data_IF_469771559961
#
_entry.id   IF_469771559961
#
_cell.length_a   1.000
_cell.length_b   1.000
_cell.length_c   1.000
_cell.angle_alpha   90.00
_cell.angle_beta   90.00
_cell.angle_gamma   90.00
#
_symmetry.space_group_name_H-M   'P 1'
#
loop_
_entity.id
_entity.type
_entity.pdbx_description
1 polymer ?
#
# COMPACT_ATOMS: atom_id res chain seq x y z
N UNK A 1 5.97 -22.31 39.98
CA UNK A 1 6.02 -23.10 38.85
C UNK A 1 4.87 -21.60 37.97
N UNK A 2 4.15 -21.48 38.32
CA UNK A 2 3.15 -20.11 37.52
C UNK A 2 3.90 -19.23 37.56
N UNK A 3 4.97 -18.50 38.58
CA UNK A 3 5.61 -17.14 38.93
C UNK A 3 6.46 -17.11 37.43
N UNK A 4 7.18 -18.41 37.40
CA UNK A 4 8.81 -18.52 36.23
C UNK A 4 8.14 -18.43 35.04
N UNK A 5 6.64 -19.36 34.66
CA UNK A 5 6.02 -19.69 33.74
C UNK A 5 5.85 -17.52 33.11
N UNK A 6 5.08 -16.91 34.02
CA UNK A 6 4.53 -15.74 33.68
C UNK A 6 5.83 -14.63 33.32
N UNK A 7 6.74 -14.89 33.63
CA UNK A 7 8.44 -14.04 33.91
C UNK A 7 8.70 -14.39 32.75
N UNK A 8 8.59 -15.58 32.07
CA UNK A 8 9.42 -16.11 30.77
C UNK A 8 8.63 -15.29 29.67
N UNK A 9 7.51 -15.51 30.07
CA UNK A 9 6.26 -15.23 28.93
C UNK A 9 6.39 -13.62 28.89
N UNK A 10 5.97 -12.83 29.52
CA UNK A 10 6.50 -11.38 29.45
C UNK A 10 7.99 -11.10 29.28
N UNK A 11 8.74 -11.70 29.08
CA UNK A 11 10.12 -11.84 28.48
C UNK A 11 10.29 -11.93 27.19
N UNK A 12 9.52 -12.83 26.65
CA UNK A 12 9.40 -13.32 25.60
C UNK A 12 8.72 -12.34 24.74
N UNK A 13 7.29 -11.68 25.27
CA UNK A 13 6.36 -10.70 24.59
C UNK A 13 6.92 -9.06 24.68
N UNK A 14 8.13 -8.75 25.18
CA UNK A 14 8.73 -7.82 25.44
C UNK A 14 10.22 -8.45 24.48
N UNK A 15 10.46 -9.22 23.93
CA UNK A 15 11.44 -9.70 22.84
C UNK A 15 10.67 -9.16 21.74
N UNK A 16 9.58 -10.20 21.62
CA UNK A 16 8.71 -9.88 20.45
C UNK A 16 8.25 -8.91 19.49
N UNK A 17 8.31 -7.95 21.21
CA UNK A 17 7.42 -6.42 20.80
C UNK A 17 8.30 -5.17 20.32
N UNK A 18 10.08 -5.38 20.69
CA UNK A 18 11.03 -4.91 20.48
C UNK A 18 12.04 -4.88 19.67
N UNK A 19 12.39 -5.87 19.89
CA UNK A 19 14.29 -6.84 19.37
C UNK A 19 13.54 -7.66 17.89
N UNK A 20 12.53 -8.23 18.11
CA UNK A 20 12.59 -9.32 16.89
C UNK A 20 12.50 -8.61 15.61
N UNK A 21 11.83 -7.66 15.31
CA UNK A 21 11.60 -6.76 14.10
C UNK A 21 13.22 -6.55 13.68
N UNK A 22 14.25 -6.12 14.72
CA UNK A 22 15.80 -5.75 14.71
C UNK A 22 16.69 -6.62 13.92
N UNK A 23 16.38 -7.83 14.38
CA UNK A 23 17.45 -9.17 13.78
C UNK A 23 17.42 -9.70 12.21
N UNK A 24 16.04 -9.15 11.48
CA UNK A 24 15.68 -9.03 9.77
C UNK A 24 16.96 -8.51 9.42
N UNK A 25 17.66 -8.74 8.96
CA UNK A 25 18.64 -7.97 7.69
C UNK A 25 18.37 -8.37 6.23
N UNK A 26 17.99 -7.24 5.58
CA UNK A 26 17.74 -6.91 4.31
C UNK A 26 18.89 -5.56 3.65
N UNK A 27 19.36 -5.66 2.45
CA UNK A 27 19.50 -4.84 1.80
C UNK A 27 19.36 -4.11 1.52
N UNK A 28 19.63 -2.69 1.00
CA UNK A 28 19.52 -1.08 0.85
C UNK A 28 18.78 -1.41 -0.11
N UNK A 29 18.95 -2.54 -1.13
CA UNK A 29 18.43 -2.42 -2.71
C UNK A 29 17.07 -3.68 -2.71
N UNK A 30 16.39 -3.59 -1.37
CA UNK A 30 15.13 -4.59 -0.78
C UNK A 30 15.32 -6.30 -0.72
N UNK A 31 16.83 -6.74 -1.30
CA UNK A 31 17.25 -7.97 -1.09
C UNK A 31 17.40 -8.12 0.61
N UNK A 32 16.76 -10.43 0.35
CA UNK A 32 16.81 -10.49 1.80
C UNK A 32 18.27 -11.12 1.64
N UNK A 33 18.81 -10.87 3.09
CA UNK A 33 20.18 -11.52 3.58
C UNK A 33 19.71 -12.96 3.86
N UNK A 34 20.44 -14.27 3.75
CA UNK A 34 20.48 -15.07 4.47
C UNK A 34 20.63 -14.97 5.98
N UNK A 35 20.30 -15.46 6.66
CA UNK A 35 20.52 -15.62 8.34
C UNK A 35 20.51 -17.24 8.75
N UNK A 36 21.92 -17.29 9.31
CA UNK A 36 22.19 -18.50 10.19
C UNK A 36 21.32 -19.24 11.10
N UNK A 37 20.46 -18.15 11.62
CA UNK A 37 19.15 -18.42 12.36
C UNK A 37 18.52 -18.68 11.58
N UNK A 38 17.48 -20.10 11.69
CA UNK A 38 16.05 -20.43 11.21
C UNK A 38 15.09 -19.37 11.29
N UNK A 39 14.84 -18.95 12.40
CA UNK A 39 14.41 -18.22 12.72
C UNK A 39 13.89 -16.78 13.02
N UNK A 40 15.52 -16.70 11.92
CA UNK A 40 15.60 -14.77 11.73
C UNK A 40 15.90 -14.72 9.89
N UNK A 41 15.35 -16.22 9.19
CA UNK A 41 15.71 -16.01 7.70
C UNK A 41 14.37 -16.11 7.10
N UNK A 42 14.54 -14.58 6.65
CA UNK A 42 13.07 -14.35 5.67
C UNK A 42 13.53 -15.19 4.37
N UNK A 43 14.03 -15.60 3.94
CA UNK A 43 14.04 -16.47 2.56
C UNK A 43 13.23 -17.92 3.10
N UNK A 44 13.74 -18.47 4.36
CA UNK A 44 13.37 -19.62 4.58
C UNK A 44 11.78 -19.43 5.40
N UNK A 45 11.13 -18.46 5.68
CA UNK A 45 9.64 -18.39 6.55
C UNK A 45 9.04 -17.82 5.42
N UNK A 46 10.05 -17.66 4.14
CA UNK A 46 9.08 -17.15 2.91
C UNK A 46 8.61 -18.58 2.13
N UNK A 47 9.73 -19.49 2.41
CA UNK A 47 9.81 -20.91 1.65
C UNK A 47 10.58 -20.87 0.30
N UNK A 48 11.59 -19.65 0.42
CA UNK A 48 12.94 -19.91 -0.64
C UNK A 48 14.20 -20.52 -0.39
N UNK A 49 14.50 -20.86 0.76
CA UNK A 49 15.49 -20.51 1.21
C UNK A 49 16.22 -22.07 0.97
N UNK A 50 17.21 -22.52 0.35
CA UNK A 50 18.09 -23.70 0.53
C UNK A 50 19.41 -23.64 1.09
N UNK A 51 20.06 -22.49 1.94
CA UNK A 51 20.71 -22.84 2.73
C UNK A 51 20.65 -23.31 4.06
N UNK A 52 22.03 -23.97 4.60
CA UNK A 52 22.04 -24.56 6.03
C UNK A 52 21.58 -23.53 7.18
N UNK A 53 21.07 -23.69 8.22
CA UNK A 53 21.11 -23.05 9.18
C UNK A 53 21.61 -23.91 10.35
N UNK A 54 22.79 -23.26 10.68
CA UNK A 54 23.75 -24.27 12.09
C UNK A 54 23.41 -23.53 12.94
N UNK A 55 22.64 -22.52 13.68
CA UNK A 55 22.42 -21.70 14.66
C UNK A 55 21.31 -21.81 15.33
N UNK A 56 20.83 -22.16 16.27
CA UNK A 56 19.41 -21.62 17.26
C UNK A 56 19.74 -20.38 17.91
N UNK A 57 18.87 -19.10 17.14
CA UNK A 57 19.02 -18.10 18.47
C UNK A 57 18.18 -18.53 19.87
N UNK A 58 18.74 -18.01 20.59
CA UNK A 58 18.73 -18.06 22.48
C UNK A 58 17.09 -17.65 22.67
N UNK A 59 16.97 -16.42 21.46
CA UNK A 59 15.56 -15.59 21.88
C UNK A 59 14.35 -16.79 21.55
N UNK A 60 14.38 -17.48 20.33
CA UNK A 60 13.55 -17.47 19.35
C UNK A 60 13.34 -19.14 19.89
N UNK A 61 14.55 -19.69 20.11
CA UNK A 61 14.77 -20.94 20.42
C UNK A 61 13.77 -21.26 22.41
N UNK A 62 13.76 -20.38 22.96
CA UNK A 62 13.31 -20.44 24.22
C UNK A 62 11.54 -20.17 24.12
N UNK A 63 10.74 -19.48 22.81
CA UNK A 63 9.50 -19.60 22.61
C UNK A 63 9.02 -20.86 22.39
N UNK A 64 9.80 -22.37 21.62
CA UNK A 64 9.27 -23.27 21.25
C UNK A 64 9.64 -24.00 22.61
N UNK A 65 10.59 -24.21 23.12
CA UNK A 65 11.22 -24.30 25.14
C UNK A 65 10.06 -23.68 26.18
N UNK A 66 9.36 -23.17 26.18
CA UNK A 66 8.11 -22.60 26.42
C UNK A 66 7.02 -23.51 26.37
N UNK A 67 6.86 -23.91 25.20
CA UNK A 67 5.34 -24.38 24.63
C UNK A 67 5.81 -25.78 25.29
N UNK A 68 6.72 -26.14 24.67
CA UNK A 68 7.10 -27.86 25.03
C UNK A 68 7.30 -28.05 26.85
N UNK A 69 8.08 -27.45 27.59
CA UNK A 69 7.59 -27.11 28.64
C UNK A 69 6.19 -26.84 29.67
N UNK A 70 5.59 -26.01 29.07
CA UNK A 70 4.17 -26.07 28.93
C UNK A 70 3.12 -27.19 28.99
N UNK A 71 3.64 -27.80 27.98
CA UNK A 71 2.81 -29.15 27.46
C UNK A 71 3.13 -30.28 28.75
N UNK A 72 4.31 -30.71 29.47
CA UNK A 72 4.64 -30.90 29.97
C UNK A 72 3.87 -31.01 31.61
N UNK A 73 4.17 -29.78 31.67
CA UNK A 73 3.36 -29.30 33.10
C UNK A 73 2.17 -29.13 33.13
N UNK A 74 1.25 -29.09 32.36
CA UNK A 74 -0.54 -28.97 31.95
C UNK A 74 -1.33 -30.50 31.94
N UNK A 75 -2.26 -30.39 32.36
CA UNK A 75 -3.17 -31.69 31.63
C UNK A 75 -3.52 -31.76 30.21
N UNK A 76 -3.41 -32.83 29.74
CA UNK A 76 -3.55 -33.29 28.49
C UNK A 76 -4.64 -32.68 27.84
N UNK A 77 -5.86 -32.52 28.42
CA UNK A 77 -7.32 -32.11 28.31
C UNK A 77 -6.65 -30.21 27.63
N UNK A 78 -5.47 -29.77 27.84
CA UNK A 78 -5.17 -28.26 27.10
C UNK A 78 -4.38 -27.99 26.49
N UNK A 79 -3.92 -29.40 25.95
CA UNK A 79 -2.75 -29.25 24.97
C UNK A 79 -3.56 -28.80 23.88
N UNK A 80 -4.97 -28.99 23.02
CA UNK A 80 -5.24 -28.44 21.90
C UNK A 80 -5.46 -26.97 21.57
N UNK A 81 -6.07 -26.14 23.14
CA UNK A 81 -5.80 -25.08 22.84
C UNK A 81 -4.64 -24.43 23.74
N UNK A 82 -3.36 -25.25 23.89
CA UNK A 82 -1.90 -24.73 23.57
C UNK A 82 -1.17 -24.02 22.43
N UNK A 83 -1.68 -25.79 21.59
CA UNK A 83 -1.50 -25.74 20.50
C UNK A 83 -2.26 -24.27 19.47
N UNK A 84 -3.34 -24.11 19.69
CA UNK A 84 -3.88 -22.91 19.04
C UNK A 84 -3.14 -21.84 19.18
N UNK A 85 -3.08 -21.47 20.56
CA UNK A 85 -2.07 -20.02 20.82
C UNK A 85 -0.90 -20.27 20.32
N UNK A 86 -0.38 -21.91 20.47
CA UNK A 86 1.31 -21.69 19.12
C UNK A 86 1.53 -21.14 17.99
N UNK A 87 0.30 -21.08 17.28
CA UNK A 87 -0.31 -20.90 16.13
C UNK A 87 -0.89 -20.10 16.14
N UNK A 88 -1.34 -19.08 16.99
CA UNK A 88 -1.46 -17.88 16.67
C UNK A 88 -0.17 -16.67 16.99
N UNK A 89 0.54 -17.46 17.65
CA UNK A 89 1.89 -17.16 18.00
C UNK A 89 2.31 -16.80 16.80
N UNK A 90 2.99 -18.22 16.10
CA UNK A 90 3.18 -18.49 14.45
C UNK A 90 3.16 -17.28 13.18
N UNK A 91 1.89 -17.52 13.74
CA UNK A 91 1.25 -16.00 12.37
C UNK A 91 1.23 -14.84 12.68
N UNK A 92 1.06 -14.64 14.28
CA UNK A 92 1.86 -13.08 14.15
C UNK A 92 3.56 -12.78 13.91
N UNK A 93 4.54 -13.68 14.34
CA UNK A 93 5.73 -13.92 13.74
C UNK A 93 5.52 -13.75 12.38
N UNK A 94 4.69 -14.59 11.48
CA UNK A 94 5.02 -14.45 9.76
C UNK A 94 4.40 -12.70 9.84
N UNK A 95 3.75 -12.49 10.38
CA UNK A 95 2.88 -10.76 9.70
C UNK A 95 4.46 -9.82 10.68
N UNK A 96 4.68 -10.18 11.51
CA UNK A 96 6.09 -8.96 11.52
C UNK A 96 7.17 -9.54 10.86
N UNK A 97 7.55 -10.50 10.30
CA UNK A 97 8.60 -10.85 9.56
C UNK A 97 7.82 -10.16 8.02
N UNK A 98 6.97 -10.12 7.18
CA UNK A 98 6.34 -9.19 6.53
C UNK A 98 5.88 -7.92 6.68
N UNK A 99 5.79 -7.72 7.37
CA UNK A 99 6.18 -5.86 7.68
C UNK A 99 7.05 -5.65 7.59
N UNK A 100 8.12 -5.89 8.27
CA UNK A 100 9.73 -5.31 8.16
C UNK A 100 10.23 -5.50 6.64
N UNK A 101 9.68 -6.70 5.93
CA UNK A 101 10.30 -6.70 4.64
C UNK A 101 10.05 -6.16 4.06
N UNK A 102 8.24 -5.49 3.87
CA UNK A 102 7.41 -4.59 2.84
C UNK A 102 8.02 -3.41 2.79
N UNK A 103 8.14 -2.97 4.36
CA UNK A 103 8.66 -1.75 4.40
C UNK A 103 9.93 -1.09 3.82
N UNK A 104 10.83 -2.27 3.93
CA UNK A 104 12.06 -1.97 3.24
C UNK A 104 12.14 -2.02 1.65
N UNK A 105 10.93 -2.54 1.15
CA UNK A 105 10.94 -2.19 -0.07
C UNK A 105 10.33 -0.97 -0.64
N UNK A 106 9.96 -0.22 0.46
CA UNK A 106 9.52 1.28 -0.17
C UNK A 106 10.82 1.81 -0.19
N UNK A 107 11.97 2.44 1.01
CA UNK A 107 12.80 2.69 0.40
C UNK A 107 13.76 1.86 -0.19
N UNK A 108 13.66 0.84 -0.72
CA UNK A 108 14.42 -0.11 -1.78
C UNK A 108 14.01 1.01 -3.32
N UNK A 109 12.49 0.60 -3.69
CA UNK A 109 12.38 1.90 -4.19
C UNK A 109 12.46 2.86 -4.78
N UNK A 110 12.21 3.73 -3.48
CA UNK A 110 12.70 5.21 -3.58
C UNK A 110 14.29 4.93 -4.07
N UNK A 111 15.50 4.45 -3.83
CA UNK A 111 16.84 4.08 -4.37
C UNK A 111 17.00 3.72 -5.75
N UNK A 112 15.79 2.81 -6.13
CA UNK A 112 16.12 2.77 -7.62
C UNK A 112 15.48 4.31 -8.84
N UNK A 113 14.99 4.82 -7.76
CA UNK A 113 14.71 5.79 -8.89
C UNK A 113 15.31 6.83 -9.84
N UNK A 114 15.20 7.15 -10.67
CA UNK A 114 15.99 8.16 -11.58
C UNK A 114 15.36 8.95 -12.21
N UNK A 115 15.35 9.36 -12.95
CA UNK A 115 15.10 10.78 -13.79
C UNK A 115 14.17 10.70 -14.90
N UNK A 116 13.72 9.23 -14.81
CA UNK A 116 13.00 8.90 -16.10
C UNK A 116 11.72 8.56 -15.72
N UNK A 117 11.96 7.46 -14.41
CA UNK A 117 10.74 7.36 -13.71
C UNK A 117 10.23 8.07 -12.69
N UNK A 118 9.17 7.73 -11.89
CA UNK A 118 8.16 8.14 -10.80
C UNK A 118 7.74 6.60 -10.08
N UNK A 119 7.58 7.33 -8.64
CA UNK A 119 7.35 6.20 -7.30
C UNK A 119 5.59 7.03 -7.31
N UNK A 120 4.54 6.11 -7.38
CA UNK A 120 3.53 6.35 -7.19
C UNK A 120 2.71 5.63 -5.75
N UNK A 121 2.78 6.61 -5.00
CA UNK A 121 1.44 5.75 -3.79
C UNK A 121 0.88 6.63 -3.70
N UNK A 122 -0.52 5.39 -3.55
CA UNK A 122 -1.75 5.59 -3.52
C UNK A 122 -2.42 4.89 -1.96
N UNK A 123 -3.73 5.74 -1.93
CA UNK A 123 -4.28 5.10 -0.24
C UNK A 123 -5.75 5.73 -0.26
N UNK A 124 -6.25 5.36 -0.13
CA UNK A 124 -7.81 5.39 0.28
C UNK A 124 -8.29 5.86 1.87
N UNK A 125 -8.29 6.92 1.77
CA UNK A 125 -8.89 7.64 3.21
C UNK A 125 -10.27 7.30 3.78
N UNK A 126 -10.16 7.22 5.08
CA UNK A 126 -11.28 6.92 5.66
C UNK A 126 -12.69 8.16 5.14
N UNK A 127 -13.95 7.93 4.98
CA UNK A 127 -14.95 8.56 4.22
C UNK A 127 -14.69 9.64 5.02
N UNK A 128 -14.82 11.02 4.37
CA UNK A 128 -14.73 12.39 4.73
C UNK A 128 -16.58 12.34 4.73
N UNK A 129 -17.25 12.94 6.14
CA UNK A 129 -18.64 12.79 6.77
C UNK A 129 -19.16 13.91 6.14
N UNK A 130 -19.89 15.00 5.89
CA UNK A 130 -20.33 16.17 5.69
C UNK A 130 -20.91 16.48 7.18
N UNK A 131 -20.27 17.35 7.44
CA UNK A 131 -20.09 18.31 8.77
C UNK A 131 -20.42 19.50 8.92
N UNK A 132 -21.27 20.22 9.53
CA UNK A 132 -21.87 21.85 9.93
C UNK A 132 -21.12 21.87 11.05
N UNK A 133 -20.87 23.51 11.27
CA UNK A 133 -20.49 24.33 12.53
C UNK A 133 -21.76 24.31 13.75
N UNK A 134 -22.44 23.97 12.98
CA UNK A 134 -23.71 23.82 14.14
C UNK A 134 -24.80 22.52 13.50
N UNK A 135 -24.14 21.16 14.59
CA UNK A 135 -25.11 20.12 13.82
C UNK A 135 -26.04 20.05 15.72
N UNK A 136 -27.25 19.64 14.70
CA UNK A 136 -28.46 18.68 15.96
C UNK A 136 -27.68 17.28 15.69
N UNK A 137 -28.03 16.87 17.02
CA UNK A 137 -28.11 15.57 16.92
C UNK A 137 -28.81 14.67 16.15
N UNK A 138 -29.90 15.63 15.59
CA UNK A 138 -30.74 14.63 14.95
C UNK A 138 -30.34 14.77 13.09
N UNK A 139 -29.91 15.39 12.79
CA UNK A 139 -28.93 15.54 12.03
C UNK A 139 -27.76 14.91 11.54
N UNK A 140 -27.00 14.42 12.78
CA UNK A 140 -26.17 13.01 12.56
C UNK A 140 -26.36 11.71 11.71
N UNK A 141 -27.39 11.86 11.94
CA UNK A 141 -27.90 10.03 11.49
C UNK A 141 -27.74 9.95 9.95
N UNK A 142 -27.05 8.77 9.23
CA UNK A 142 -27.33 8.27 7.84
C UNK A 142 -26.54 9.32 7.23
N UNK A 143 -25.38 9.65 7.49
CA UNK A 143 -24.84 10.87 5.72
C UNK A 143 -23.77 10.04 5.60
N UNK A 144 -24.26 10.17 3.81
CA UNK A 144 -23.01 10.04 2.75
C UNK A 144 -21.98 10.74 2.90
N UNK A 145 -21.00 9.70 3.25
CA UNK A 145 -19.38 10.83 3.04
C UNK A 145 -18.89 10.25 1.77
N UNK A 146 -17.81 11.28 1.42
CA UNK A 146 -16.68 11.67 0.11
C UNK A 146 -15.61 10.47 0.32
N UNK A 147 -15.54 9.76 -0.32
CA UNK A 147 -13.97 8.74 -0.82
C UNK A 147 -13.06 9.54 -1.43
N UNK A 148 -12.11 9.79 -0.74
CA UNK A 148 -10.45 10.26 -0.64
C UNK A 148 -9.62 9.59 -1.10
N UNK A 149 -9.20 9.27 -2.61
CA UNK A 149 -8.30 8.41 -3.17
C UNK A 149 -7.03 9.35 -3.36
N UNK A 150 -6.27 9.23 -2.31
CA UNK A 150 -4.64 10.30 -2.32
C UNK A 150 -3.95 9.55 -3.07
N UNK A 151 -3.12 10.46 -3.67
CA UNK A 151 -1.72 9.62 -4.37
C UNK A 151 -0.93 10.44 -4.57
N UNK A 152 0.33 10.23 -4.08
CA UNK A 152 1.96 11.13 -3.94
C UNK A 152 2.62 10.12 -5.16
N UNK A 153 3.21 11.00 -5.75
CA UNK A 153 4.47 11.13 -6.85
C UNK A 153 4.98 11.62 -6.58
N UNK A 154 6.74 10.91 -6.36
CA UNK A 154 7.78 11.47 -6.36
C UNK A 154 8.48 11.22 -7.51
N UNK A 155 9.11 12.10 -7.98
CA UNK A 155 10.16 11.94 -8.79
C UNK A 155 11.74 12.80 -8.13
N UNK A 156 12.46 12.00 -9.60
CA UNK A 156 14.04 12.51 -9.56
C UNK A 156 14.36 13.85 -10.24
N UNK A 157 14.53 14.79 -9.36
CA UNK A 157 15.68 16.05 -9.92
C UNK A 157 17.12 15.90 -9.86
N UNK A 158 17.95 16.57 -10.73
CA UNK A 158 19.37 16.84 -10.61
C UNK A 158 19.31 16.78 -9.36
N UNK A 159 20.27 15.80 -8.62
CA UNK A 159 21.64 16.28 -7.27
C UNK A 159 20.07 16.07 -5.74
N UNK A 160 18.96 16.27 -6.25
CA UNK A 160 17.23 16.36 -5.17
C UNK A 160 16.59 14.66 -5.70
N UNK A 161 15.36 14.62 -4.55
CA UNK A 161 14.28 14.13 -4.90
C UNK A 161 13.10 15.49 -4.48
N UNK A 162 12.27 15.66 -6.00
CA UNK A 162 11.42 16.24 -5.66
C UNK A 162 10.03 15.59 -5.51
N UNK A 163 9.28 15.92 -4.12
CA UNK A 163 8.05 15.41 -3.74
C UNK A 163 7.16 16.17 -4.71
N UNK A 164 5.98 15.58 -5.55
CA UNK A 164 5.34 16.62 -6.11
C UNK A 164 3.98 15.77 -5.36
N UNK A 165 3.36 15.75 -4.32
CA UNK A 165 2.47 15.27 -3.67
C UNK A 165 0.87 16.17 -4.19
N UNK A 166 0.21 14.61 -4.99
CA UNK A 166 -1.09 15.23 -5.48
C UNK A 166 -2.06 14.82 -5.13
N UNK A 167 -3.29 15.23 -4.20
CA UNK A 167 -4.09 14.41 -3.72
C UNK A 167 -5.47 14.55 -4.47
N UNK A 168 -5.79 13.76 -5.14
CA UNK A 168 -7.17 13.94 -5.80
C UNK A 168 -8.40 12.95 -5.07
N UNK A 169 -9.76 13.92 -5.26
CA UNK A 169 -10.72 13.30 -4.23
C UNK A 169 -12.37 12.74 -5.35
N UNK A 170 -12.96 12.32 -4.74
CA UNK A 170 -14.02 12.12 -5.20
C UNK A 170 -15.46 12.57 -4.36
N UNK A 171 -16.30 12.96 -5.03
CA UNK A 171 -17.76 12.54 -4.76
C UNK A 171 -18.49 11.00 -5.03
N UNK A 172 -17.97 10.70 -5.75
CA UNK A 172 -18.68 8.87 -5.70
C UNK A 172 -17.72 8.16 -4.70
N UNK A 173 -19.03 7.47 -3.97
CA UNK A 173 -18.63 6.73 -2.52
C UNK A 173 -17.90 5.12 -2.91
N UNK A 174 -17.77 5.01 -4.17
CA UNK A 174 -17.50 3.90 -4.78
C UNK A 174 -15.80 4.07 -5.03
N UNK A 175 -15.40 3.10 -4.24
CA UNK A 175 -13.80 2.24 -3.99
C UNK A 175 -13.80 1.41 -5.29
N UNK A 176 -13.71 1.70 -6.23
CA UNK A 176 -14.03 0.74 -7.14
C UNK A 176 -12.63 0.91 -8.21
N UNK A 177 -12.48 -0.20 -8.91
CA UNK A 177 -11.19 -0.39 -9.95
C UNK A 177 -11.25 1.30 -11.45
N UNK A 178 -12.52 1.14 -11.61
CA UNK A 178 -12.33 2.32 -12.74
C UNK A 178 -12.21 3.44 -11.81
N UNK A 179 -12.88 3.92 -10.30
CA UNK A 179 -12.24 5.14 -9.72
C UNK A 179 -10.84 5.42 -9.74
N UNK A 180 -10.35 4.51 -9.23
CA UNK A 180 -8.97 4.20 -8.86
C UNK A 180 -8.26 4.62 -10.70
N UNK A 181 -8.97 3.76 -11.45
CA UNK A 181 -7.94 4.17 -12.79
C UNK A 181 -8.11 5.32 -13.12
N UNK A 182 -9.53 5.94 -13.12
CA UNK A 182 -9.62 6.94 -13.35
C UNK A 182 -9.06 8.41 -12.60
N UNK A 183 -8.23 7.63 -11.41
CA UNK A 183 -8.12 8.84 -10.61
C UNK A 183 -5.90 8.46 -10.72
N UNK A 184 -5.53 7.60 -10.96
CA UNK A 184 -4.35 7.27 -11.74
C UNK A 184 -4.11 8.48 -13.10
N UNK A 185 -5.36 8.00 -14.40
CA UNK A 185 -5.09 9.00 -15.87
C UNK A 185 -5.16 10.24 -15.12
N UNK A 186 -5.73 11.20 -14.54
CA UNK A 186 -5.81 12.42 -14.17
C UNK A 186 -4.98 12.63 -13.68
N UNK A 187 -3.76 12.06 -12.79
CA UNK A 187 -2.53 12.51 -12.00
C UNK A 187 -1.56 12.71 -13.44
N UNK A 188 -1.49 11.38 -14.42
CA UNK A 188 -0.62 10.70 -15.45
C UNK A 188 -0.57 11.92 -16.46
N UNK A 189 -2.06 12.28 -17.09
CA UNK A 189 -2.15 13.60 -17.67
C UNK A 189 -1.84 15.14 -17.19
N UNK A 190 -1.62 15.15 -15.52
CA UNK A 190 -1.63 16.34 -14.84
C UNK A 190 0.30 16.54 -14.83
N UNK A 191 0.71 15.49 -14.79
CA UNK A 191 2.58 15.66 -14.45
C UNK A 191 3.05 16.35 -15.83
N UNK A 192 3.58 17.15 -15.80
CA UNK A 192 4.35 18.17 -16.72
C UNK A 192 5.38 17.59 -17.78
N UNK A 193 6.42 16.46 -17.13
CA UNK A 193 6.99 15.68 -18.13
C UNK A 193 6.79 13.97 -17.95
N UNK A 194 6.19 13.75 -18.25
CA UNK A 194 5.69 12.52 -18.62
C UNK A 194 7.12 11.40 -18.12
N UNK A 195 6.95 10.34 -17.28
CA UNK A 195 7.53 9.55 -16.82
C UNK A 195 7.80 8.29 -17.77
N UNK A 196 8.95 7.58 -18.17
CA UNK A 196 9.07 6.79 -19.24
C UNK A 196 8.85 5.31 -18.34
N UNK A 197 8.58 5.09 -17.11
CA UNK A 197 8.61 4.22 -16.09
C UNK A 197 7.63 4.37 -14.81
N UNK A 198 6.98 3.77 -14.43
CA UNK A 198 6.22 4.27 -12.76
C UNK A 198 6.14 2.30 -12.14
N UNK A 199 6.66 3.10 -10.85
CA UNK A 199 6.49 2.02 -9.68
C UNK A 199 5.14 2.44 -9.11
N UNK A 200 3.55 1.55 -8.74
CA UNK A 200 2.96 2.09 -7.98
C UNK A 200 3.50 1.09 -6.57
N UNK A 201 2.68 1.67 -5.49
CA UNK A 201 2.51 1.03 -4.27
C UNK A 201 1.09 1.26 -3.52
N UNK A 202 0.45 0.20 -3.01
CA UNK A 202 -0.53 0.70 -2.40
C UNK A 202 -0.60 -0.55 -1.10
N UNK A 203 -1.65 -0.29 -0.12
CA UNK A 203 -1.87 -1.23 1.22
C UNK A 203 -2.94 -3.02 0.21
N UNK A 204 -2.71 -3.73 1.22
CA UNK A 204 -3.07 -4.47 0.77
C UNK A 204 -4.83 -4.21 0.61
N UNK A 205 -5.31 -3.09 0.15
CA UNK A 205 -7.11 -2.72 0.18
C UNK A 205 -7.79 -4.27 -1.01
N UNK A 206 -8.72 -4.42 -0.69
CA UNK A 206 -9.31 -5.37 -1.40
C UNK A 206 -10.02 -4.68 -2.87
N UNK A 207 -10.05 -3.61 -2.55
CA UNK A 207 -10.14 -2.59 -4.00
C UNK A 207 -9.43 -2.31 -5.15
N UNK A 208 -8.28 -2.35 -4.49
CA UNK A 208 -6.88 -2.80 -5.53
C UNK A 208 -6.45 -3.98 -6.20
N UNK A 209 -6.92 -4.63 -5.55
CA UNK A 209 -7.01 -6.51 -5.84
C UNK A 209 -8.40 -7.28 -7.19
N UNK A 210 -8.54 -6.09 -8.17
CA UNK A 210 -9.35 -6.00 -9.12
C UNK A 210 -8.81 -6.40 -11.09
N UNK A 211 -9.08 -7.20 -11.38
CA UNK A 211 -8.56 -8.19 -12.64
C UNK A 211 -8.72 -6.35 -13.77
N UNK A 212 -9.88 -6.09 -13.67
CA UNK A 212 -9.82 -4.73 -14.57
C UNK A 212 -8.72 -3.88 -14.55
N UNK A 213 -8.75 -3.05 -13.07
CA UNK A 213 -7.18 -2.71 -12.83
C UNK A 213 -6.13 -2.69 -13.06
N UNK A 214 -5.42 -4.04 -13.24
CA UNK A 214 -4.52 -4.85 -13.45
C UNK A 214 -4.28 -5.45 -15.05
N UNK A 215 -5.74 -5.45 -15.81
CA UNK A 215 -5.91 -5.31 -17.28
C UNK A 215 -5.39 -3.70 -17.88
N UNK A 216 -5.95 -2.80 -17.17
CA UNK A 216 -6.09 -1.42 -17.61
C UNK A 216 -4.69 -0.98 -17.58
N UNK A 217 -3.85 -1.05 -16.43
CA UNK A 217 -2.18 -1.41 -16.75
C UNK A 217 -1.91 -1.31 -17.51
N UNK A 218 -2.08 -2.45 -18.44
CA UNK A 218 -1.18 -3.01 -19.51
C UNK A 218 -1.38 -2.02 -20.49
N UNK A 219 -2.17 -1.64 -20.79
CA UNK A 219 -2.35 -0.74 -22.01
C UNK A 219 -2.03 0.93 -21.41
N UNK A 220 -1.18 0.85 -20.46
CA UNK A 220 -0.25 2.57 -20.27
C UNK A 220 0.83 2.66 -21.00
N UNK A 221 1.68 2.30 -21.45
CA UNK A 221 2.23 1.60 -22.96
C UNK A 221 2.02 2.79 -23.94
N UNK A 222 0.72 2.13 -24.36
CA UNK A 222 0.07 2.31 -25.52
C UNK A 222 -0.57 3.84 -25.28
N UNK A 223 -1.50 4.22 -24.36
CA UNK A 223 -2.34 5.38 -24.00
C UNK A 223 -1.40 6.30 -23.84
N UNK A 224 -0.33 6.30 -22.58
CA UNK A 224 0.49 7.60 -22.30
C UNK A 224 1.54 7.53 -22.67
N UNK A 225 2.47 6.67 -23.37
CA UNK A 225 3.81 6.33 -23.46
C UNK A 225 4.66 6.11 -21.99
N UNK A 226 3.89 5.31 -20.89
CA UNK A 226 4.36 4.93 -19.89
C UNK A 226 4.41 3.54 -19.38
N UNK A 227 5.76 2.97 -18.83
CA UNK A 227 5.96 1.52 -18.85
C UNK A 227 5.45 1.23 -16.84
N UNK A 228 4.17 0.64 -16.94
CA UNK A 228 4.06 0.29 -15.23
C UNK A 228 4.80 -0.98 -15.42
N UNK A 229 6.13 -0.66 -14.58
CA UNK A 229 7.16 -1.63 -14.04
C UNK A 229 7.02 -2.01 -12.96
N UNK A 230 6.39 -1.63 -12.51
CA UNK A 230 5.75 -2.95 -10.91
C UNK A 230 4.76 -2.30 -9.73
N UNK A 231 3.55 -3.28 -9.67
CA UNK A 231 2.61 -2.75 -8.66
C UNK A 231 2.87 -3.41 -7.17
N UNK A 232 3.51 -2.73 -6.15
CA UNK A 232 3.81 -3.36 -4.91
C UNK A 232 2.16 -3.27 -3.66
N UNK A 233 2.03 -4.34 -2.77
CA UNK A 233 0.97 -4.63 -2.04
C UNK A 233 1.58 -4.63 -0.64
N UNK A 234 1.43 -3.30 -0.13
CA UNK A 234 2.02 -3.65 1.74
C UNK A 234 0.96 -3.94 2.39
N UNK A 235 1.62 -4.53 3.81
CA UNK A 235 0.96 -4.85 4.57
C UNK A 235 0.08 -3.51 5.08
N UNK A 236 -1.24 -3.76 5.77
CA UNK A 236 -1.96 -2.69 6.24
C UNK A 236 -1.19 -2.16 7.25
N UNK A 237 -1.46 -0.44 7.32
CA UNK A 237 -0.93 0.40 8.70
C UNK A 237 0.45 1.02 8.37
N UNK A 238 1.29 0.00 7.00
CA UNK A 238 2.52 0.18 7.03
C UNK A 238 3.28 0.95 5.76
N UNK A 239 4.64 1.72 5.73
CA UNK A 239 5.13 2.58 4.93
C UNK A 239 4.31 3.87 4.14
N UNK A 240 3.13 3.76 4.66
CA UNK A 240 2.31 4.96 3.86
C UNK A 240 2.45 5.99 5.36
N UNK A 241 3.65 5.80 5.60
CA UNK A 241 3.19 7.21 6.94
C UNK A 241 2.94 8.35 6.12
N UNK A 242 3.63 8.84 4.91
CA UNK A 242 4.01 10.16 4.38
C UNK A 242 2.59 10.43 4.18
N UNK A 243 1.55 9.16 3.39
CA UNK A 243 0.42 10.07 3.06
C UNK A 243 -0.80 9.73 3.95
N UNK A 244 -0.59 8.52 5.02
CA UNK A 244 -1.07 9.09 6.22
C UNK A 244 -1.05 9.97 6.89
N UNK A 245 0.28 10.67 7.24
CA UNK A 245 0.38 11.89 7.69
C UNK A 245 -0.27 13.17 7.04
N UNK A 246 0.00 12.83 5.80
CA UNK A 246 -1.06 13.81 4.83
C UNK A 246 -2.53 13.85 4.93
N UNK A 247 -2.70 12.78 4.97
CA UNK A 247 -4.61 12.21 5.50
C UNK A 247 -4.51 13.59 6.81
N UNK A 248 -3.76 12.87 7.77
CA UNK A 248 -4.08 13.50 8.87
C UNK A 248 -3.75 15.09 9.10
N UNK A 249 -3.38 15.76 8.08
CA UNK A 249 -3.24 17.55 7.84
C UNK A 249 -4.71 17.75 7.24
N UNK A 250 -4.86 16.64 6.57
CA UNK A 250 -6.58 17.09 5.56
C UNK A 250 -7.20 17.06 6.92
N UNK A 251 -7.51 16.15 7.40
CA UNK A 251 -8.52 15.47 8.43
C UNK A 251 -8.52 16.86 9.79
N UNK A 252 -7.39 17.58 9.65
CA UNK A 252 -6.90 18.58 10.69
C UNK A 252 -7.19 19.79 10.20
N UNK A 253 -7.34 20.29 8.59
CA UNK A 253 -7.61 21.38 7.98
C UNK A 253 -9.24 21.37 7.51
N UNK A 254 -10.09 20.48 7.08
CA UNK A 254 -11.21 19.92 7.50
C UNK A 254 -11.94 20.53 8.78
N UNK A 255 -11.18 20.12 10.06
CA UNK A 255 -11.66 20.28 11.16
C UNK A 255 -11.78 21.85 12.21
N UNK A 256 -10.68 22.61 11.41
CA UNK A 256 -10.00 23.85 11.50
C UNK A 256 -11.48 24.66 10.77
N UNK A 257 -11.43 24.24 9.62
CA UNK A 257 -12.82 24.76 8.76
C UNK A 257 -13.50 25.05 9.29
N UNK A 258 -14.61 23.98 9.69
CA UNK A 258 -15.77 23.83 10.75
C UNK A 258 -15.80 24.41 11.79
N UNK A 259 -14.21 24.31 12.63
CA UNK A 259 -14.46 25.30 13.42
C UNK A 259 -14.62 27.05 13.51
N UNK A 260 -13.83 27.60 12.28
CA UNK A 260 -13.96 28.63 12.08
C UNK A 260 -15.32 29.12 11.22
N UNK A 261 -16.78 28.24 11.40
CA UNK A 261 -18.36 28.51 11.24
C UNK A 261 -18.29 27.62 9.94
N UNK A 262 -17.99 27.49 9.36
CA UNK A 262 -17.74 27.22 8.00
C UNK A 262 -18.46 25.52 7.89
N UNK A 263 -19.45 25.06 6.56
CA UNK A 263 -19.98 23.84 6.43
C UNK A 263 -18.84 23.44 5.64
N UNK A 264 -18.86 22.33 5.75
CA UNK A 264 -18.92 21.00 4.59
C UNK A 264 -19.59 20.48 4.09
N UNK A 265 -20.60 20.47 2.99
CA UNK A 265 -21.79 20.00 1.91
C UNK A 265 -21.65 19.54 0.91
N UNK A 266 -20.69 19.82 0.50
CA UNK A 266 -19.92 19.52 -0.98
C UNK A 266 -18.65 19.40 -0.94
N UNK A 267 -18.41 19.08 -2.51
CA UNK A 267 -16.29 18.45 -3.23
C UNK A 267 -15.99 19.83 -2.63
N UNK A 268 -16.65 20.81 -3.09
CA UNK A 268 -15.89 22.27 -3.23
C UNK A 268 -16.42 22.76 -1.88
N UNK A 269 -16.45 22.35 -0.95
CA UNK A 269 -16.47 22.90 0.46
C UNK A 269 -15.26 22.18 0.94
N UNK A 270 -15.17 20.89 0.41
CA UNK A 270 -13.79 20.05 1.02
C UNK A 270 -12.34 20.93 -0.06
N UNK A 271 -12.35 21.33 -0.77
CA UNK A 271 -11.38 22.24 -2.03
C UNK A 271 -11.46 22.90 -0.83
N UNK A 272 -11.89 24.20 -0.94
CA UNK A 272 -11.60 25.14 0.24
C UNK A 272 -10.69 25.17 1.37
N UNK A 273 -11.40 24.14 1.95
CA UNK A 273 -11.10 23.73 3.48
C UNK A 273 -9.82 23.27 3.50
N UNK A 274 -9.21 22.64 2.43
CA UNK A 274 -7.56 22.21 2.16
C UNK A 274 -6.81 23.07 1.39
N UNK A 275 -7.23 24.13 0.70
CA UNK A 275 -6.41 25.09 -0.29
C UNK A 275 -5.80 25.89 0.32
N UNK A 276 -4.84 25.39 1.53
CA UNK A 276 -3.46 25.81 2.00
C UNK A 276 -2.72 25.03 2.31
N UNK A 277 -3.03 23.83 2.36
CA UNK A 277 -1.65 22.35 2.74
C UNK A 277 -0.57 22.39 1.32
N UNK A 278 0.08 22.64 1.88
CA UNK A 278 1.57 22.49 0.47
C UNK A 278 1.51 21.05 -0.09
N UNK A 279 1.53 21.07 -0.99
CA UNK A 279 1.58 19.91 -1.93
C UNK A 279 0.31 19.27 -2.12
N UNK A 280 -0.63 20.11 -2.30
CA UNK A 280 -2.30 19.71 -2.33
C UNK A 280 -2.65 19.97 -3.78
N UNK A 281 -3.21 19.15 -4.74
CA UNK A 281 -3.91 19.43 -5.30
C UNK A 281 -5.32 18.67 -5.47
N UNK A 282 -6.44 19.05 -5.56
CA UNK A 282 -7.60 18.71 -5.44
C UNK A 282 -8.50 18.31 -6.38
N UNK A 283 -8.32 17.48 -7.65
CA UNK A 283 -9.19 17.23 -8.49
C UNK A 283 -10.66 16.88 -8.20
N UNK A 284 -11.93 17.11 -7.99
CA UNK A 284 -12.93 16.21 -7.96
C UNK A 284 -13.44 15.67 -8.97
N UNK A 285 -13.67 14.05 -9.34
CA UNK A 285 -14.65 13.53 -10.21
C UNK A 285 -16.11 13.93 -10.35
N UNK A 286 -16.86 14.88 -11.27
CA UNK A 286 -17.84 15.08 -11.39
C UNK A 286 -18.48 13.53 -12.26
N UNK A 287 -19.48 12.81 -11.24
CA UNK A 287 -19.85 11.87 -11.44
C UNK A 287 -19.48 10.64 -12.33
N UNK A 288 -19.01 9.69 -11.94
CA UNK A 288 -18.99 8.97 -12.62
C UNK A 288 -19.19 7.93 -12.85
N UNK A 289 -20.51 7.98 -12.98
CA UNK A 289 -21.76 7.32 -13.44
C UNK A 289 -21.54 6.18 -14.77
N UNK A 290 -20.95 6.32 -15.79
CA UNK A 290 -21.64 5.99 -17.05
C UNK A 290 -20.31 5.24 -17.74
N UNK A 291 -19.48 5.01 -17.30
CA UNK A 291 -17.89 4.14 -18.66
C UNK A 291 -18.45 2.94 -17.83
N UNK A 292 -18.35 2.52 -16.34
CA UNK A 292 -17.86 0.87 -16.02
C UNK A 292 -19.86 0.60 -15.33
N UNK A 293 -20.79 1.60 -15.58
CA UNK A 293 -22.12 1.20 -15.01
C UNK A 293 -21.80 -0.77 -15.26
N UNK A 294 -21.77 -1.66 -14.28
CA UNK A 294 -22.56 -2.80 -14.44
C UNK A 294 -23.35 -3.04 -15.49
N UNK A 295 -23.24 -2.94 -16.12
CA UNK A 295 -24.49 -3.55 -17.31
C UNK A 295 -24.83 -4.94 -16.47
N UNK A 296 -26.09 -5.35 -15.19
CA UNK A 296 -26.47 -6.30 -14.97
C UNK A 296 -26.71 -7.28 -16.23
N UNK A 297 -25.47 -8.29 -16.23
CA UNK A 297 -25.40 -8.96 -17.45
C UNK A 297 -23.90 -9.46 -18.36
N UNK A 298 -22.71 -8.41 -18.18
CA UNK A 298 -21.66 -8.97 -18.88
C UNK A 298 -21.09 -9.42 -17.54
N UNK A 299 -20.13 -10.21 -17.41
CA UNK A 299 -18.96 -11.10 -16.54
C UNK A 299 -18.19 -9.71 -16.10
N UNK A 300 -17.03 -10.18 -14.97
CA UNK A 300 -16.05 -9.43 -14.23
C UNK A 300 -15.34 -10.12 -14.78
N UNK A 301 -14.23 -9.22 -15.59
CA UNK A 301 -13.19 -9.83 -15.04
C UNK A 301 -12.44 -10.74 -14.11
N UNK A 302 -11.87 -11.46 -14.64
CA UNK A 302 -11.42 -13.14 -13.41
C UNK A 302 -9.92 -13.07 -13.75
N UNK A 303 -8.84 -12.52 -13.05
CA UNK A 303 -7.35 -13.02 -12.59
C UNK A 303 -7.20 -14.51 -11.42
N UNK A 304 -7.13 -15.34 -11.85
CA UNK A 304 -6.53 -16.97 -11.25
C UNK A 304 -6.13 -16.19 -10.09
N UNK A 305 -5.90 -16.44 -8.44
CA UNK A 305 -5.38 -15.96 -7.45
C UNK A 305 -4.86 -14.79 -6.78
N UNK A 306 -5.66 -13.52 -7.42
CA UNK A 306 -6.10 -12.15 -7.60
C UNK A 306 -5.16 -11.61 -6.48
N UNK A 307 -5.94 -12.14 -5.12
CA UNK A 307 -6.46 -11.74 -4.09
C UNK A 307 -4.77 -12.33 -3.04
N UNK A 308 -4.10 -13.00 -3.67
CA UNK A 308 -2.86 -14.28 -3.24
C UNK A 308 -1.82 -12.88 -3.37
N UNK A 309 -1.96 -12.09 -4.88
CA UNK A 309 -0.23 -11.51 -5.32
C UNK A 309 0.01 -10.09 -4.81
N UNK A 310 1.14 -10.32 -4.57
CA UNK A 310 1.25 -8.59 -3.53
C UNK A 310 2.38 -8.42 -4.67
N UNK A 311 2.92 -8.47 -5.31
CA UNK A 311 3.39 -8.04 -6.95
C UNK A 311 3.09 -8.46 -8.32
N UNK A 312 3.40 -7.26 -9.00
CA UNK A 312 2.34 -6.98 -10.17
C UNK A 312 3.84 -6.60 -11.00
N UNK A 313 3.90 -7.16 -12.36
CA UNK A 313 4.84 -6.41 -13.82
C UNK A 313 4.11 -6.76 -14.96
N UNK A 314 4.56 -5.72 -15.88
CA UNK A 314 3.96 -5.48 -16.95
C UNK A 314 5.40 -5.45 -18.07
N UNK A 315 5.99 -6.68 -18.61
CA UNK A 315 7.16 -6.35 -19.52
C UNK A 315 6.93 -5.99 -20.42
N UNK A 316 7.62 -5.26 -21.40
CA UNK A 316 7.22 -4.53 -22.74
C UNK A 316 8.33 -5.03 -23.51
N UNK A 317 9.16 -5.71 -22.75
CA UNK A 317 10.77 -6.31 -23.53
C UNK A 317 11.12 -7.79 -23.04
N UNK A 318 11.18 -8.29 -24.33
CA UNK A 318 11.73 -10.10 -23.58
C UNK A 318 11.25 -11.13 -24.28
N UNK A 319 11.31 -12.10 -23.70
CA UNK A 319 10.28 -13.31 -23.87
C UNK A 319 8.59 -12.74 -23.36
N UNK A 320 8.70 -12.41 -22.04
CA UNK A 320 7.35 -11.81 -21.46
C UNK A 320 6.91 -10.75 -21.88
N UNK A 321 7.11 -10.25 -23.08
CA UNK A 321 6.57 -8.69 -23.77
C UNK A 321 5.33 -8.97 -23.99
N UNK A 322 4.23 -7.92 -23.36
CA UNK A 322 2.61 -7.87 -22.84
C UNK A 322 2.15 -9.17 -22.21
N UNK A 323 3.04 -9.73 -21.39
CA UNK A 323 2.25 -10.53 -20.50
C UNK A 323 1.90 -9.72 -19.19
N UNK A 324 1.35 -10.35 -17.91
CA UNK A 324 1.05 -9.20 -16.81
C UNK A 324 1.67 -10.72 -16.12
N UNK A 325 2.43 -10.39 -15.25
CA UNK A 325 3.14 -11.11 -14.08
C UNK A 325 3.15 -10.83 -12.74
N UNK A 326 2.25 -12.00 -11.64
CA UNK A 326 2.25 -11.86 -10.77
C UNK A 326 3.45 -12.85 -9.82
N UNK A 327 3.37 -12.26 -8.25
CA UNK A 327 4.19 -13.35 -7.45
C UNK A 327 3.41 -12.66 -5.82
N UNK A 328 3.63 -13.62 -4.95
CA UNK A 328 2.71 -13.81 -3.70
C UNK A 328 3.79 -13.02 -2.53
N UNK A 329 5.30 -12.41 -3.37
CA UNK A 329 5.83 -11.85 -2.00
C UNK A 329 6.54 -10.75 -2.74
N UNK A 330 6.63 -9.79 -2.63
CA UNK A 330 7.48 -8.78 -3.57
C UNK A 330 9.27 -9.26 -3.09
N UNK A 331 9.95 -9.06 -4.52
CA UNK A 331 11.13 -9.45 -4.48
C UNK A 331 11.24 -10.78 -4.47
N UNK A 332 10.45 -12.12 -4.34
CA UNK A 332 10.66 -13.01 -3.81
C UNK A 332 9.63 -14.30 -4.59
N UNK A 333 10.14 -15.48 -4.74
CA UNK A 333 9.12 -16.34 -5.03
C UNK A 333 9.17 -16.01 -6.72
N UNK A 334 8.27 -17.72 -7.48
CA UNK A 334 8.45 -17.47 -8.47
C UNK A 334 7.13 -16.86 -8.86
N UNK A 335 7.19 -16.08 -10.50
CA UNK A 335 6.04 -15.22 -11.29
C UNK A 335 5.18 -15.96 -12.23
N UNK A 336 4.26 -15.75 -11.63
CA UNK A 336 3.48 -16.40 -12.18
C UNK A 336 2.83 -15.56 -13.47
N UNK A 337 2.71 -16.37 -14.44
CA UNK A 337 2.69 -15.36 -15.80
C UNK A 337 1.33 -15.27 -16.60
N UNK A 338 0.82 -14.39 -17.17
CA UNK A 338 -0.60 -14.77 -17.82
C UNK A 338 -0.02 -14.18 -19.12
N UNK A 339 -0.36 -15.05 -19.96
CA UNK A 339 -0.06 -14.61 -21.61
C UNK A 339 -1.13 -13.95 -22.17
N UNK A 340 -0.98 -13.02 -23.28
CA UNK A 340 -1.92 -11.98 -23.79
C UNK A 340 -3.13 -12.97 -24.26
N UNK A 341 -3.05 -14.53 -25.10
CA UNK A 341 -3.93 -15.68 -25.19
C UNK A 341 -4.67 -16.01 -24.13
N UNK A 342 -4.11 -15.66 -22.72
CA UNK A 342 -4.57 -16.05 -21.59
C UNK A 342 -5.49 -15.10 -21.35
N UNK A 343 -5.37 -13.65 -21.67
CA UNK A 343 -5.72 -12.45 -20.71
C UNK A 343 -7.41 -11.98 -21.69
N UNK A 344 -7.06 -12.74 -23.09
CA UNK A 344 -8.06 -12.48 -23.99
C UNK A 344 -9.36 -13.44 -24.02
N UNK A 345 -8.81 -14.57 -23.22
CA UNK A 345 -10.15 -15.65 -22.85
C UNK A 345 -10.81 -15.10 -21.29
N UNK A 346 -10.01 -14.00 -20.30
CA UNK A 346 -10.23 -14.12 -19.17
C UNK A 346 -11.00 -12.26 -19.43
N UNK A 347 -10.97 -11.60 -20.44
CA UNK A 347 -11.23 -10.43 -20.57
C UNK A 347 -12.89 -10.47 -21.12
N UNK A 348 -13.81 -10.44 -20.15
CA UNK A 348 -15.65 -10.51 -20.50
C UNK A 348 -15.85 -9.03 -21.21
N UNK A 349 -15.00 -7.94 -20.65
CA UNK A 349 -15.45 -6.58 -21.15
C UNK A 349 -14.28 -5.81 -22.04
N UNK A 350 -14.07 -5.49 -22.84
CA UNK A 350 -13.41 -4.26 -23.55
C UNK A 350 -12.83 -3.75 -22.49
N UNK A 351 -11.75 -3.38 -23.09
CA UNK A 351 -11.02 -1.93 -21.42
C UNK A 351 -10.56 -0.57 -22.99
N UNK A 352 -11.35 0.48 -22.03
CA UNK A 352 -11.39 1.41 -22.50
C UNK A 352 -10.09 2.43 -21.53
N UNK A 353 -9.62 3.35 -22.25
CA UNK A 353 -8.99 4.51 -21.84
C UNK A 353 -9.99 4.85 -20.32
N UNK A 354 -9.02 5.87 -19.47
CA UNK A 354 -9.98 6.05 -18.59
C UNK A 354 -10.36 7.40 -19.22
N UNK A 355 -11.45 7.96 -19.10
CA UNK A 355 -11.66 9.93 -19.59
C UNK A 355 -12.53 10.28 -18.57
N UNK A 356 -11.99 10.15 -17.30
CA UNK A 356 -12.90 11.20 -15.98
C UNK A 356 -12.97 12.67 -16.70
N UNK A 357 -14.08 13.56 -16.38
CA UNK A 357 -14.43 14.56 -16.38
C UNK A 357 -14.10 14.84 -14.81
N UNK A 358 -12.58 15.98 -14.62
CA UNK A 358 -11.97 16.03 -13.23
C UNK A 358 -12.46 17.51 -13.68
N UNK A 359 -13.10 18.25 -12.47
CA UNK A 359 -12.35 19.78 -12.29
C UNK A 359 -11.03 19.96 -11.91
N UNK A 360 -10.32 21.04 -12.92
CA UNK A 360 -9.34 21.49 -12.83
C UNK A 360 -8.62 22.00 -11.38
N UNK A 361 -7.76 21.28 -11.00
CA UNK A 361 -7.04 20.45 -9.82
C UNK A 361 -6.59 22.16 -9.12
N UNK A 362 -6.60 22.21 -8.01
CA UNK A 362 -5.58 23.41 -7.62
C UNK A 362 -4.53 23.02 -7.77
N UNK A 363 -3.40 24.22 -8.47
CA UNK A 363 -2.11 24.47 -8.76
C UNK A 363 -1.79 24.41 -6.81
N UNK A 364 -0.66 23.61 -6.40
CA UNK A 364 -0.61 23.72 -5.35
C UNK A 364 1.02 25.07 -5.33
N UNK A 365 0.56 25.96 -4.62
CA UNK A 365 1.77 27.48 -4.23
C UNK A 365 3.27 26.68 -4.42
N UNK A 366 3.56 25.72 -3.57
CA UNK A 366 4.55 24.99 -3.03
C UNK A 366 4.58 23.45 -2.97
N UNK A 367 6.06 22.98 -3.86
CA UNK A 367 6.12 21.83 -3.82
C UNK A 367 7.03 21.48 -2.55
N UNK A 368 7.11 19.68 -2.46
CA UNK A 368 7.88 19.41 -1.37
C UNK A 368 8.97 18.78 -1.42
N UNK A 369 10.04 19.19 -0.97
CA UNK A 369 11.07 18.41 -1.14
C UNK A 369 11.79 17.48 0.21
N UNK A 370 11.71 16.33 -0.30
CA UNK A 370 12.67 15.63 0.51
C UNK A 370 13.89 14.60 0.34
N UNK A 371 14.59 15.09 1.35
CA UNK A 371 15.93 14.38 1.61
C UNK A 371 16.34 12.86 1.40
N UNK A 372 17.08 11.67 0.63
CA UNK A 372 17.32 10.52 0.45
C UNK A 372 16.99 10.45 1.41
N UNK A 373 16.45 9.08 2.22
CA UNK A 373 17.04 8.39 3.23
C UNK A 373 17.92 8.05 3.12
N UNK A 374 18.96 8.57 3.92
CA UNK A 374 20.63 7.97 4.30
C UNK A 374 20.81 6.75 4.49
N UNK A 375 21.73 5.79 4.52
CA UNK A 375 22.07 4.70 4.88
C UNK A 375 21.52 3.94 6.21
N UNK A 376 20.91 4.74 6.70
CA UNK A 376 20.43 4.35 8.26
C UNK A 376 18.72 4.67 8.17
N UNK A 377 18.22 4.58 7.38
CA UNK A 377 16.37 4.54 6.98
C UNK A 377 15.20 5.13 7.09
N UNK A 378 15.87 6.57 7.67
CA UNK A 378 14.52 7.47 8.12
C UNK A 378 14.52 8.62 6.49
N UNK A 379 13.29 8.96 6.55
CA UNK A 379 13.38 9.81 5.66
C UNK A 379 13.21 11.00 6.68
N UNK A 380 13.79 12.20 6.75
CA UNK A 380 14.29 13.61 7.31
C UNK A 380 13.20 14.35 6.39
N UNK A 381 11.52 14.63 6.84
CA UNK A 381 10.85 15.67 6.03
C UNK A 381 11.13 16.74 6.54
N UNK A 382 11.68 17.53 5.84
CA UNK A 382 12.50 19.08 6.56
C UNK A 382 10.85 19.70 6.80
N UNK A 383 10.30 20.06 7.68
CA UNK A 383 9.11 20.96 7.76
C UNK A 383 9.27 22.28 8.01
N UNK A 384 9.49 22.76 6.97
CA UNK A 384 9.66 24.68 7.07
C UNK A 384 8.19 24.87 7.04
N UNK A 385 7.83 25.15 8.22
CA UNK A 385 6.38 26.13 8.86
C UNK A 385 6.62 27.72 7.56
#
# INVERSE_FOLDING_TARGET
MQKDYINKLEHLRRYLKKSYEQEFEIAANGTVIHNECISHCLPYAFGVCTESHSHECVGYGQLFAIFYQLKNDIPTTLHTELDEYQEHLLYYLAHQMRKVYLNTQFNANLLELDEKGALIVVDYKMKVLPKSARETKEQFFRKKGWTLHSVLVYTRKEDSFELDIQAYGSNDPRQDAWFTASSLHAIIESIKKKPEWVTIISDNGGHYHNADLMMILRHWPDWYGIWPKKWIFLEPEEAKTTIDSHHAQIAHSINRHVKLGFDISSGKDIENAISGICGTSLGLFANSQNAFSTESGKGRNKLPGISNWFEWSWPIVGEYSGYIQARDIANLGTWTSFSPKDLEKLQSKTIEKPNPSVSTPTISENSWMVLLPNDTGFIDVNWSN
#
